data_IF_143036904703
#
_entry.id   IF_143036904703
#
_cell.length_a   1.000
_cell.length_b   1.000
_cell.length_c   1.000
_cell.angle_alpha   90.00
_cell.angle_beta   90.00
_cell.angle_gamma   90.00
#
_symmetry.space_group_name_H-M   'P 1'
#
loop_
_entity.id
_entity.type
_entity.pdbx_description
1 polymer ?
#
# COMPACT_ATOMS: atom_id res chain seq x y z
N UNK A 1 19.36 15.61 47.75
CA UNK A 1 18.66 17.13 46.99
C UNK A 1 18.65 16.50 45.31
N UNK A 2 17.60 15.50 45.14
CA UNK A 2 17.24 15.72 43.13
C UNK A 2 17.00 17.14 42.73
N UNK A 3 18.14 17.30 41.88
CA UNK A 3 18.37 18.62 40.63
C UNK A 3 16.60 18.28 39.86
N UNK A 4 16.55 19.54 40.14
CA UNK A 4 14.96 19.40 39.36
C UNK A 4 15.34 19.90 37.86
N UNK A 5 15.08 19.91 37.17
CA UNK A 5 15.19 19.12 35.77
C UNK A 5 14.63 20.58 35.17
N UNK A 6 14.90 21.74 34.92
CA UNK A 6 14.46 22.84 34.21
C UNK A 6 13.47 22.32 33.12
N UNK A 7 12.27 22.81 32.77
CA UNK A 7 11.56 22.54 31.69
C UNK A 7 11.94 23.64 30.69
N UNK A 8 12.92 24.73 30.77
CA UNK A 8 13.55 25.11 29.78
C UNK A 8 15.23 24.25 29.07
N UNK A 9 15.27 23.25 29.94
CA UNK A 9 16.53 22.85 29.31
C UNK A 9 16.09 22.13 28.57
N UNK A 10 16.53 22.45 26.76
CA UNK A 10 16.65 21.84 25.33
C UNK A 10 17.09 20.33 25.67
N UNK A 11 16.70 19.29 26.39
CA UNK A 11 16.20 18.10 25.89
C UNK A 11 16.95 17.39 24.60
N UNK A 12 17.79 17.82 23.73
CA UNK A 12 18.28 17.19 22.75
C UNK A 12 17.05 17.42 21.45
N UNK A 13 16.19 18.36 21.77
CA UNK A 13 15.47 19.56 20.67
C UNK A 13 15.71 20.36 20.02
N UNK A 14 16.59 20.27 18.76
CA UNK A 14 16.58 21.21 18.29
C UNK A 14 15.10 21.87 17.50
N UNK A 15 14.52 22.74 18.20
CA UNK A 15 13.21 23.51 17.83
C UNK A 15 13.05 24.35 16.18
N UNK A 16 14.25 24.78 16.00
CA UNK A 16 14.71 25.56 15.00
C UNK A 16 14.76 24.23 13.97
N UNK A 17 15.39 23.00 13.89
CA UNK A 17 15.22 22.16 12.73
C UNK A 17 13.93 21.42 12.41
N UNK A 18 13.16 21.10 13.58
CA UNK A 18 11.89 21.14 13.53
C UNK A 18 10.98 21.82 13.15
N UNK A 19 10.95 23.73 13.35
CA UNK A 19 10.11 24.34 12.39
C UNK A 19 10.66 24.53 11.12
N UNK A 20 11.91 24.34 10.77
CA UNK A 20 12.43 24.89 8.93
C UNK A 20 11.80 23.17 8.32
N UNK A 21 11.77 21.58 9.08
CA UNK A 21 11.11 20.52 8.78
C UNK A 21 9.26 20.97 8.37
N UNK A 22 8.80 21.39 9.23
CA UNK A 22 7.67 21.75 9.06
C UNK A 22 7.34 22.43 7.89
N UNK A 23 8.01 23.63 7.72
CA UNK A 23 7.70 24.69 6.54
C UNK A 23 8.28 24.08 5.28
N UNK A 24 8.97 23.32 4.83
CA UNK A 24 9.41 22.20 3.91
C UNK A 24 8.41 21.34 3.82
N UNK A 25 7.98 20.67 4.68
CA UNK A 25 6.91 19.88 4.62
C UNK A 25 5.35 20.40 4.10
N UNK A 26 5.26 21.83 4.43
CA UNK A 26 3.74 22.21 4.23
C UNK A 26 4.34 22.90 2.46
N UNK A 27 5.82 23.16 2.49
CA UNK A 27 6.37 23.70 1.09
C UNK A 27 6.17 22.25 -0.13
N UNK A 28 6.43 21.40 0.43
CA UNK A 28 6.64 20.70 -0.47
C UNK A 28 5.32 19.62 -0.33
N UNK A 29 4.56 19.57 0.55
CA UNK A 29 2.99 18.94 0.31
C UNK A 29 2.09 19.74 -0.11
N UNK A 30 1.42 20.75 0.70
CA UNK A 30 0.00 21.31 0.60
C UNK A 30 0.57 22.43 -0.08
N UNK A 31 1.36 23.20 -0.59
CA UNK A 31 1.52 24.45 -1.15
C UNK A 31 1.45 23.97 -2.49
N UNK A 32 2.36 22.59 -2.83
CA UNK A 32 2.52 22.54 -4.31
C UNK A 32 1.02 22.26 -4.65
N UNK A 33 0.22 21.17 -4.25
CA UNK A 33 -0.79 20.64 -4.36
C UNK A 33 -1.57 21.89 -4.50
N UNK A 34 -1.53 22.76 -3.96
CA UNK A 34 -2.23 24.18 -4.15
C UNK A 34 -2.41 24.88 -5.21
N UNK A 35 -0.72 25.25 -5.58
CA UNK A 35 -0.31 25.59 -6.62
C UNK A 35 -0.53 25.27 -8.21
N UNK A 36 -0.57 23.75 -7.98
CA UNK A 36 -1.38 23.17 -9.49
C UNK A 36 -2.59 23.59 -9.53
N UNK A 37 -3.50 24.11 -8.32
CA UNK A 37 -4.84 23.41 -8.74
C UNK A 37 -5.20 25.19 -9.10
N UNK A 38 -3.94 26.14 -8.90
CA UNK A 38 -4.04 27.83 -8.69
C UNK A 38 -3.95 27.99 -10.64
N UNK A 39 -3.16 27.21 -11.26
CA UNK A 39 -2.58 27.24 -12.19
C UNK A 39 -3.70 26.47 -13.33
N UNK A 40 -4.41 25.44 -12.90
CA UNK A 40 -6.05 24.84 -13.74
C UNK A 40 -6.80 25.64 -13.36
N UNK A 41 -7.22 26.61 -12.17
CA UNK A 41 -8.07 27.85 -12.20
C UNK A 41 -7.68 29.07 -13.48
N UNK A 42 -6.32 28.97 -13.73
CA UNK A 42 -6.06 30.13 -14.03
C UNK A 42 -5.83 29.58 -15.58
N UNK A 43 -6.13 28.69 -16.27
CA UNK A 43 -6.54 28.10 -17.36
C UNK A 43 -7.79 28.06 -17.65
N UNK A 44 -8.28 27.26 -17.08
CA UNK A 44 -9.24 27.55 -16.65
C UNK A 44 -10.44 29.31 -16.78
N UNK A 45 -10.16 29.91 -16.68
CA UNK A 45 -9.97 31.43 -16.28
C UNK A 45 -9.65 32.20 -17.90
N UNK A 46 -8.59 31.60 -18.39
CA UNK A 46 -8.46 31.69 -19.82
C UNK A 46 -9.03 31.56 -20.77
N UNK A 47 -9.58 30.16 -20.81
CA UNK A 47 -10.76 29.91 -21.51
C UNK A 47 -11.83 30.16 -21.40
N UNK A 48 -12.13 31.42 -20.66
CA UNK A 48 -13.06 31.87 -20.15
C UNK A 48 -13.50 32.87 -21.15
N UNK A 49 -11.67 33.66 -21.19
CA UNK A 49 -11.75 34.87 -21.69
C UNK A 49 -11.51 34.99 -23.65
N UNK A 50 -11.92 33.92 -23.89
CA UNK A 50 -12.51 33.29 -25.31
C UNK A 50 -11.55 33.47 -25.96
N UNK A 51 -10.21 33.65 -25.97
CA UNK A 51 -8.71 34.34 -26.78
C UNK A 51 -7.92 32.72 -26.77
N UNK A 52 -7.97 31.41 -26.46
CA UNK A 52 -6.94 30.81 -26.28
C UNK A 52 -7.40 29.14 -26.60
N UNK A 53 -7.13 28.99 -27.77
CA UNK A 53 -6.71 27.34 -28.56
C UNK A 53 -7.01 25.94 -27.67
N UNK A 54 -7.81 25.79 -27.37
CA UNK A 54 -8.17 24.00 -26.87
C UNK A 54 -6.93 23.55 -26.46
N UNK A 55 -6.19 23.75 -27.61
CA UNK A 55 -4.71 23.07 -27.71
C UNK A 55 -3.98 23.22 -26.46
N UNK A 56 -3.83 24.66 -25.79
CA UNK A 56 -2.85 25.33 -24.69
C UNK A 56 -3.32 24.62 -23.43
N UNK A 57 -5.12 24.74 -23.72
CA UNK A 57 -5.44 24.57 -22.16
C UNK A 57 -5.57 22.77 -21.94
N UNK A 58 -5.25 21.94 -23.58
CA UNK A 58 -5.16 20.45 -22.94
C UNK A 58 -3.79 20.29 -22.60
N UNK A 59 -3.00 20.78 -23.07
CA UNK A 59 -1.22 20.67 -22.52
C UNK A 59 -1.36 20.71 -21.22
N UNK A 60 -1.86 22.61 -20.70
CA UNK A 60 -1.30 22.90 -19.18
C UNK A 60 -2.61 21.41 -18.24
N UNK A 61 -3.51 20.97 -18.35
CA UNK A 61 -4.30 19.75 -18.19
C UNK A 61 -3.63 18.81 -17.89
N UNK A 62 -2.70 18.34 -18.74
CA UNK A 62 -2.06 16.99 -19.14
C UNK A 62 -0.84 17.00 -18.02
N UNK A 63 -0.27 18.47 -18.14
CA UNK A 63 1.48 18.48 -17.26
C UNK A 63 1.04 18.26 -15.81
N UNK A 64 -0.33 18.96 -15.38
CA UNK A 64 -1.10 19.34 -14.10
C UNK A 64 -1.45 17.66 -13.65
N UNK A 65 -1.57 16.90 -14.44
CA UNK A 65 -2.07 15.37 -14.22
C UNK A 65 -1.07 14.74 -14.19
N UNK A 66 0.62 15.14 -15.08
CA UNK A 66 1.30 13.98 -14.66
C UNK A 66 1.95 14.24 -13.22
N UNK A 67 2.15 15.66 -13.31
CA UNK A 67 2.72 16.16 -11.94
C UNK A 67 2.00 15.86 -10.70
N UNK A 68 0.55 15.77 -10.70
CA UNK A 68 0.47 15.05 -9.43
C UNK A 68 0.06 13.62 -9.57
N UNK A 69 -0.24 12.96 -10.55
CA UNK A 69 -0.68 11.71 -10.73
C UNK A 69 0.96 10.35 -10.92
N UNK A 70 1.84 11.24 -11.70
CA UNK A 70 2.28 10.49 -11.82
C UNK A 70 3.57 9.54 -10.68
N UNK A 71 3.73 10.16 -9.65
CA UNK A 71 4.21 10.10 -8.16
C UNK A 71 2.96 8.70 -7.69
N UNK A 72 1.91 8.75 -7.87
CA UNK A 72 0.85 8.07 -7.03
C UNK A 72 0.55 6.32 -8.13
N UNK A 73 0.94 6.72 -9.38
CA UNK A 73 1.26 5.74 -10.52
C UNK A 73 2.61 4.88 -10.10
N UNK A 74 3.40 5.38 -10.24
CA UNK A 74 4.89 4.74 -9.95
C UNK A 74 4.61 4.04 -8.24
N UNK A 75 4.28 4.82 -7.48
CA UNK A 75 4.09 3.98 -6.23
C UNK A 75 3.48 2.58 -6.60
N UNK A 76 2.28 3.41 -6.95
CA UNK A 76 1.45 1.70 -7.32
C UNK A 76 2.34 0.57 -7.89
N UNK A 77 2.64 0.84 -8.84
CA UNK A 77 3.33 0.20 -10.22
C UNK A 77 5.12 -0.67 -9.27
N UNK A 78 5.56 0.20 -8.35
CA UNK A 78 6.51 -0.64 -7.46
C UNK A 78 5.92 -1.54 -6.39
N UNK A 79 4.80 -0.99 -5.72
CA UNK A 79 4.08 -1.97 -4.93
C UNK A 79 3.70 -3.44 -5.23
N UNK A 80 3.05 -3.04 -6.41
CA UNK A 80 2.50 -4.48 -7.34
C UNK A 80 3.67 -4.83 -7.20
N UNK A 81 4.68 -4.51 -8.14
CA UNK A 81 6.24 -5.56 -8.61
C UNK A 81 6.81 -6.11 -7.16
N UNK A 82 6.43 -5.35 -6.14
CA UNK A 82 7.13 -6.02 -4.43
C UNK A 82 6.03 -7.13 -4.35
N UNK A 83 5.20 -7.51 -4.67
CA UNK A 83 3.79 -8.34 -4.34
C UNK A 83 4.36 -9.52 -5.11
N UNK A 84 4.90 -10.21 -5.90
CA UNK A 84 5.15 -10.48 -6.49
C UNK A 84 6.70 -11.94 -5.85
N UNK A 85 7.13 -10.90 -5.23
CA UNK A 85 8.36 -11.08 -4.32
C UNK A 85 7.88 -11.91 -2.75
N UNK A 86 6.93 -11.97 -2.41
CA UNK A 86 6.17 -12.54 -1.37
C UNK A 86 6.81 -14.42 -2.17
N UNK A 87 7.56 -14.69 -1.17
CA UNK A 87 7.72 -16.37 -1.38
C UNK A 87 6.35 -17.31 -1.05
N UNK A 88 6.04 -18.19 -1.68
CA UNK A 88 4.64 -19.00 -1.04
C UNK A 88 4.85 -19.08 -0.02
N UNK A 89 3.76 -19.06 0.48
CA UNK A 89 4.19 -19.19 1.96
C UNK A 89 4.17 -20.71 2.27
N UNK A 90 5.19 -21.35 2.83
CA UNK A 90 5.58 -23.09 2.61
C UNK A 90 4.57 -22.73 3.94
N UNK A 91 3.90 -23.48 3.73
CA UNK A 91 2.65 -24.25 4.68
C UNK A 91 3.61 -25.02 5.78
N UNK A 92 4.01 -24.66 7.00
CA UNK A 92 5.33 -25.21 8.06
C UNK A 92 3.83 -25.79 9.22
N UNK A 93 4.66 -27.30 8.69
CA UNK A 93 3.58 -27.92 9.28
C UNK A 93 4.32 -27.82 10.53
N UNK A 94 2.99 -27.20 12.03
CA UNK A 94 3.02 -27.55 13.20
C UNK A 94 3.62 -28.74 13.87
N UNK A 95 4.95 -28.41 14.10
CA UNK A 95 5.72 -29.54 14.76
C UNK A 95 5.17 -30.48 15.96
N UNK A 96 4.53 -29.98 16.14
CA UNK A 96 3.63 -30.46 18.11
C UNK A 96 1.97 -31.06 17.46
N UNK A 97 1.53 -31.35 16.49
CA UNK A 97 0.46 -32.50 16.50
C UNK A 97 0.68 -33.97 16.70
N UNK A 98 0.90 -34.31 18.00
CA UNK A 98 1.68 -35.83 18.30
C UNK A 98 -0.23 -36.52 18.30
N UNK A 99 -0.22 -36.44 16.94
CA UNK A 99 -1.13 -37.73 16.44
C UNK A 99 -1.03 -38.92 17.48
N UNK A 100 -2.13 -39.09 17.99
CA UNK A 100 -1.96 -40.13 19.44
C UNK A 100 -2.42 -41.31 18.74
N UNK A 101 -2.51 -42.77 19.45
CA UNK A 101 -2.29 -44.15 18.39
C UNK A 101 -3.95 -43.81 18.30
N UNK A 102 -3.94 -44.29 16.31
CA UNK A 102 -5.22 -44.14 16.19
C UNK A 102 -5.59 -44.90 16.42
N UNK A 103 -7.62 -45.07 16.67
CA UNK A 103 -8.82 -45.69 17.59
C UNK A 103 -8.56 -46.96 16.08
N UNK A 104 -8.90 -48.23 16.71
CA UNK A 104 -8.45 -49.06 15.87
C UNK A 104 -9.76 -49.26 15.01
N UNK A 105 -9.80 -48.85 13.92
CA UNK A 105 -11.35 -48.99 12.97
C UNK A 105 -12.14 -49.87 13.27
N UNK A 106 -13.79 -49.86 13.65
CA UNK A 106 -14.22 -50.81 13.39
C UNK A 106 -14.37 -51.58 12.03
N UNK A 107 -14.58 -53.41 12.32
CA UNK A 107 -14.37 -54.44 11.60
C UNK A 107 -15.17 -54.10 10.67
N UNK A 108 -14.62 -53.55 8.95
CA UNK A 108 -15.92 -53.15 8.01
C UNK A 108 -16.41 -54.40 7.34
N UNK A 109 -18.17 -54.88 7.68
CA UNK A 109 -18.99 -55.55 7.89
C UNK A 109 -19.52 -55.46 6.05
N UNK A 110 -18.80 -54.43 5.24
CA UNK A 110 -19.22 -54.82 3.93
C UNK A 110 -17.91 -54.48 3.06
N UNK A 111 -17.86 -55.46 2.25
CA UNK A 111 -16.78 -55.64 1.19
C UNK A 111 -17.73 -55.42 -0.43
N UNK A 112 -17.49 -54.48 -0.69
CA UNK A 112 -18.46 -54.15 -2.02
C UNK A 112 -17.92 -55.06 -3.19
N UNK A 113 -16.40 -55.75 -3.30
CA UNK A 113 -15.77 -56.56 -4.05
C UNK A 113 -16.56 -58.49 -4.23
N UNK A 114 -17.24 -58.59 -2.57
CA UNK A 114 -17.54 -59.59 -2.99
C UNK A 114 -18.74 -60.19 -3.64
N UNK A 115 -19.07 -60.07 -4.40
CA UNK A 115 -19.70 -59.96 -5.92
C UNK A 115 -18.70 -59.81 -7.12
N UNK A 116 -17.40 -59.67 -7.00
CA UNK A 116 -16.92 -59.71 -8.30
C UNK A 116 -15.59 -61.07 -8.32
N UNK A 117 -15.81 -61.85 -7.30
CA UNK A 117 -14.94 -63.08 -6.99
C UNK A 117 -16.11 -64.08 -7.32
N UNK A 118 -17.10 -64.15 -7.13
CA UNK A 118 -18.12 -65.58 -7.61
C UNK A 118 -17.89 -65.47 -9.37
N UNK A 119 -16.47 -66.34 -9.85
CA UNK A 119 -16.81 -66.81 -11.31
C UNK A 119 -17.31 -67.68 -11.37
N UNK A 120 -18.66 -67.71 -11.69
CA UNK A 120 -19.27 -69.06 -12.01
C UNK A 120 -19.01 -69.57 -13.47
N UNK A 121 -17.53 -70.44 -13.19
CA UNK A 121 -17.20 -71.05 -14.76
C UNK A 121 -17.60 -72.78 -14.62
#
# INVERSE_FOLDING_TARGET
>A
MPIRSSLFEPSGSDPVANAVNWITDTMLGSVAISLCVLAVAYVGLMMLTGHLSARVALRVILGCFVLLGAPVLASALMGLISQETAAPQAYVASPNTELGPREELPPADYDPYAGASHRSD
#
